data_IF_436742967313
#
_entry.id   IF_436742967313
#
_cell.length_a   1.000
_cell.length_b   1.000
_cell.length_c   1.000
_cell.angle_alpha   90.00
_cell.angle_beta   90.00
_cell.angle_gamma   90.00
#
_symmetry.space_group_name_H-M   'P 1'
#
loop_
_entity.id
_entity.type
_entity.pdbx_description
1 polymer ?
#
# COMPACT_ATOMS: atom_id res chain seq x y z
N UNK A 1 9.13 15.85 -7.06
CA UNK A 1 7.58 15.10 -6.13
C UNK A 1 8.00 13.54 -5.34
N UNK A 2 7.46 13.39 -4.65
CA UNK A 2 7.61 11.77 -4.41
C UNK A 2 5.35 11.15 -4.47
N UNK A 3 5.52 10.04 -4.77
CA UNK A 3 4.40 10.07 -4.89
C UNK A 3 4.50 8.02 -4.33
N UNK A 4 3.79 7.88 -3.28
CA UNK A 4 3.88 6.56 -2.75
C UNK A 4 2.43 6.10 -2.64
N UNK A 5 2.64 4.85 -3.54
CA UNK A 5 0.88 4.08 -3.54
C UNK A 5 0.98 2.77 -2.34
N UNK A 6 0.44 2.88 -1.63
CA UNK A 6 -0.02 1.96 -0.68
C UNK A 6 -1.32 1.20 -0.48
N UNK A 7 -1.16 -0.45 -0.14
CA UNK A 7 -2.04 -1.25 0.03
C UNK A 7 -2.27 -1.87 1.04
N UNK A 8 -3.21 -1.91 1.86
CA UNK A 8 -2.64 -2.46 3.26
C UNK A 8 -2.82 -1.90 4.44
N UNK A 9 -3.90 -1.36 5.35
CA UNK A 9 -3.64 -0.25 6.44
C UNK A 9 -3.52 -1.20 8.01
N UNK A 10 -3.13 -2.27 7.79
CA UNK A 10 -3.40 -3.49 9.05
C UNK A 10 -2.19 -2.75 10.35
N UNK A 11 -1.03 -2.47 9.81
CA UNK A 11 -0.34 -1.62 10.76
C UNK A 11 -0.81 -0.92 11.91
N UNK A 12 -1.74 0.24 11.07
CA UNK A 12 -2.34 1.57 12.00
C UNK A 12 -3.15 0.32 12.77
N UNK A 13 -3.98 -0.52 13.09
CA UNK A 13 -4.89 -1.22 13.73
C UNK A 13 -3.56 -1.94 14.94
N UNK A 14 -2.77 -2.21 14.02
CA UNK A 14 -1.67 -3.21 14.97
C UNK A 14 -0.90 -2.34 15.92
N UNK A 15 -0.75 -0.84 15.67
CA UNK A 15 -0.30 0.31 16.05
C UNK A 15 -0.73 0.80 17.65
N UNK A 16 -1.85 0.26 17.53
CA UNK A 16 -3.19 1.17 19.00
C UNK A 16 -3.66 -0.26 19.41
N UNK A 17 -3.00 -1.49 19.53
CA UNK A 17 -3.51 -2.20 20.12
C UNK A 17 -2.79 -2.15 21.69
N UNK A 18 -1.54 -1.87 21.38
CA UNK A 18 -1.42 -1.57 22.83
C UNK A 18 -1.29 0.37 23.14
N UNK A 19 -2.03 0.47 23.93
CA UNK A 19 -2.52 1.93 24.29
C UNK A 19 -1.60 1.96 25.36
N UNK A 20 -1.15 1.82 25.92
CA UNK A 20 0.22 2.38 26.92
C UNK A 20 1.51 2.82 26.26
N UNK A 21 1.72 2.28 25.24
CA UNK A 21 3.15 2.70 24.67
C UNK A 21 2.92 3.75 23.86
N UNK A 22 1.13 4.31 23.42
CA UNK A 22 1.13 5.42 22.46
C UNK A 22 2.21 6.72 22.39
N UNK A 23 3.35 6.41 22.33
CA UNK A 23 4.28 7.94 21.84
C UNK A 23 3.48 9.01 21.04
N UNK A 24 3.78 10.52 21.75
CA UNK A 24 3.09 11.78 21.47
C UNK A 24 3.77 11.95 19.75
N UNK A 25 4.10 11.61 19.14
CA UNK A 25 5.13 11.37 17.83
C UNK A 25 4.09 9.91 16.69
N UNK A 26 3.72 9.27 17.43
CA UNK A 26 2.60 8.21 17.26
C UNK A 26 1.71 8.59 15.86
N UNK A 27 0.91 9.57 15.57
CA UNK A 27 0.28 10.14 14.97
C UNK A 27 1.21 10.60 13.32
N UNK A 28 2.08 10.88 13.64
CA UNK A 28 3.44 11.34 12.58
C UNK A 28 4.54 10.41 12.19
N UNK A 29 4.43 8.72 12.87
CA UNK A 29 4.87 7.61 12.43
C UNK A 29 4.25 7.07 11.58
N UNK A 30 2.75 6.82 12.19
CA UNK A 30 2.18 5.45 11.55
C UNK A 30 1.42 5.73 10.88
N UNK A 31 0.91 7.17 10.53
CA UNK A 31 0.06 7.78 9.26
C UNK A 31 0.31 7.58 7.86
N UNK A 32 -0.57 7.24 7.07
CA UNK A 32 -0.15 7.10 5.96
C UNK A 32 -0.07 8.22 4.92
N UNK A 33 -0.11 9.49 5.40
CA UNK A 33 0.42 10.82 4.98
C UNK A 33 2.33 10.65 5.19
N UNK A 34 2.52 9.84 6.04
CA UNK A 34 4.22 9.89 6.22
C UNK A 34 4.88 8.95 5.37
N UNK A 35 4.40 7.83 4.54
CA UNK A 35 5.06 7.52 3.51
C UNK A 35 5.43 8.00 2.36
N UNK A 36 5.27 9.13 2.32
CA UNK A 36 6.07 10.38 1.26
C UNK A 36 6.42 11.03 1.93
N UNK A 37 6.03 11.88 2.94
CA UNK A 37 6.13 12.79 3.89
C UNK A 37 7.49 12.58 4.11
N UNK A 38 7.85 11.92 4.80
CA UNK A 38 9.20 11.25 5.30
C UNK A 38 10.27 10.95 4.39
N UNK A 39 10.19 10.38 3.22
CA UNK A 39 10.86 10.67 2.28
C UNK A 39 11.15 12.06 1.22
N UNK A 40 9.81 12.52 1.78
CA UNK A 40 10.47 13.72 0.91
C UNK A 40 11.49 14.66 1.88
N UNK A 41 11.15 14.72 3.37
CA UNK A 41 12.11 15.61 4.13
C UNK A 41 13.14 14.82 4.58
N UNK A 42 13.38 13.49 4.07
CA UNK A 42 15.01 12.74 4.53
C UNK A 42 15.73 13.58 2.86
N UNK A 43 14.96 13.33 1.98
CA UNK A 43 15.80 13.87 0.91
C UNK A 43 16.16 14.94 0.41
N UNK A 44 15.07 16.40 0.91
CA UNK A 44 14.86 17.78 0.92
C UNK A 44 14.67 17.67 -0.60
N UNK A 45 12.92 17.29 -1.08
CA UNK A 45 11.90 16.74 -2.39
C UNK A 45 11.48 17.74 -1.60
N UNK A 46 11.23 19.39 -2.42
CA UNK A 46 10.34 20.47 -2.47
C UNK A 46 9.36 20.35 -3.34
N UNK A 47 8.59 19.39 -4.40
CA UNK A 47 7.52 19.38 -5.18
C UNK A 47 6.61 18.61 -4.59
N UNK A 48 5.50 18.09 -5.00
CA UNK A 48 4.62 17.36 -4.94
C UNK A 48 4.99 16.02 -3.79
N UNK A 49 4.59 16.00 -3.02
CA UNK A 49 4.28 14.61 -1.69
C UNK A 49 3.07 14.42 -1.38
N UNK A 50 3.16 12.87 -1.89
CA UNK A 50 1.31 12.47 -1.70
C UNK A 50 1.55 10.86 -1.53
N UNK A 51 0.96 10.13 -0.81
CA UNK A 51 0.75 8.73 -0.88
C UNK A 51 -0.94 8.85 -0.79
N UNK A 52 -1.04 7.44 -2.06
CA UNK A 52 -1.93 6.95 -3.13
C UNK A 52 -2.59 5.68 -2.51
N UNK A 53 -3.98 5.67 -1.97
CA UNK A 53 -4.50 4.44 -2.03
C UNK A 53 -5.53 4.69 -2.55
N UNK A 54 -5.71 3.43 -4.00
CA UNK A 54 -6.73 2.96 -4.63
C UNK A 54 -7.13 1.35 -4.41
N UNK A 55 -6.56 0.96 -3.47
CA UNK A 55 -6.70 -0.50 -3.33
C UNK A 55 -5.06 -1.20 -3.85
N UNK A 56 -5.51 -1.92 -5.16
CA UNK A 56 -4.72 -2.79 -5.93
C UNK A 56 -4.15 -2.05 -7.04
N UNK A 57 -4.15 -0.76 -7.15
CA UNK A 57 -3.86 -0.15 -8.58
C UNK A 57 -3.02 1.36 -7.59
N UNK A 58 -2.66 1.23 -6.02
CA UNK A 58 -2.40 2.13 -5.73
C UNK A 58 -0.66 2.87 -6.56
N UNK A 59 0.13 1.77 -6.85
CA UNK A 59 1.60 1.99 -7.27
C UNK A 59 1.42 2.84 -8.87
N UNK A 60 0.37 2.17 -9.61
CA UNK A 60 0.27 2.69 -10.82
C UNK A 60 -0.36 4.15 -11.06
N UNK A 61 -1.42 4.41 -10.27
CA UNK A 61 -2.28 5.42 -9.83
C UNK A 61 -1.05 6.54 -9.50
N UNK A 62 -0.47 6.07 -8.29
CA UNK A 62 1.02 7.41 -7.66
C UNK A 62 1.90 7.30 -9.01
N UNK A 63 2.26 6.30 -9.80
CA UNK A 63 2.71 6.51 -11.31
C UNK A 63 2.37 7.28 -12.02
N UNK A 64 1.19 7.19 -12.47
CA UNK A 64 0.40 8.25 -13.31
C UNK A 64 0.26 9.50 -12.81
N UNK A 65 0.10 9.87 -11.38
CA UNK A 65 0.20 10.77 -11.01
C UNK A 65 1.34 11.67 -11.14
N UNK A 66 2.72 11.22 -10.98
CA UNK A 66 4.00 11.37 -10.86
C UNK A 66 4.27 11.84 -12.29
N UNK A 67 3.71 11.11 -13.52
CA UNK A 67 3.75 11.43 -14.58
C UNK A 67 3.19 12.96 -15.09
N UNK A 68 1.86 12.90 -14.65
CA UNK A 68 0.82 14.07 -14.94
C UNK A 68 2.14 15.56 -13.88
N UNK A 69 2.92 15.26 -13.29
CA UNK A 69 3.10 16.46 -12.65
C UNK A 69 4.49 16.76 -13.22
N UNK A 70 5.54 15.67 -13.88
CA UNK A 70 6.21 15.97 -14.36
C UNK A 70 6.02 16.62 -15.54
N UNK A 71 4.42 16.36 -16.89
CA UNK A 71 4.00 16.48 -17.54
C UNK A 71 3.26 18.43 -17.50
N UNK A 72 3.01 18.57 -16.73
CA UNK A 72 2.86 19.66 -15.99
C UNK A 72 3.45 20.81 -15.83
N UNK A 73 4.80 20.55 -15.64
CA UNK A 73 6.11 21.06 -15.08
C UNK A 73 5.96 21.36 -13.47
N UNK A 74 4.85 20.77 -12.94
CA UNK A 74 4.85 20.99 -10.92
C UNK A 74 6.17 20.64 -10.45
N UNK A 75 6.85 19.72 -11.36
CA UNK A 75 8.28 19.22 -10.59
C UNK A 75 9.08 19.11 -11.69
N UNK A 76 10.46 19.10 -11.68
CA UNK A 76 11.70 18.55 -12.48
C UNK A 76 12.00 16.99 -12.54
N UNK A 77 11.61 16.41 -11.42
CA UNK A 77 11.84 15.20 -11.12
C UNK A 77 10.85 14.23 -9.92
N UNK A 78 10.65 13.25 -10.20
CA UNK A 78 9.73 12.24 -9.33
C UNK A 78 10.30 10.81 -9.01
N UNK A 79 9.93 10.86 -7.71
CA UNK A 79 10.33 9.44 -7.14
C UNK A 79 8.43 8.49 -6.80
N UNK A 80 8.53 7.61 -7.29
CA UNK A 80 7.67 6.76 -7.45
C UNK A 80 7.95 5.46 -6.78
N UNK A 81 7.37 5.24 -5.43
CA UNK A 81 7.29 3.84 -4.53
C UNK A 81 6.03 3.02 -4.08
N UNK A 82 6.27 1.60 -4.38
CA UNK A 82 5.11 1.14 -3.78
C UNK A 82 4.89 0.43 -2.60
N UNK A 83 4.28 0.04 -1.48
CA UNK A 83 3.93 -0.90 -0.41
C UNK A 83 2.71 -1.94 -0.42
N UNK A 84 3.26 -2.72 -0.01
CA UNK A 84 1.91 -3.41 0.88
C UNK A 84 2.65 -4.35 1.93
N UNK A 85 1.80 -3.91 3.15
CA UNK A 85 2.31 -4.36 4.38
C UNK A 85 0.89 -5.18 4.93
N UNK A 86 0.53 -6.01 5.13
CA UNK A 86 -0.24 -6.77 5.40
C UNK A 86 -0.21 -7.81 7.11
N UNK A 87 0.40 -7.11 8.03
CA UNK A 87 0.71 -8.23 9.27
C UNK A 87 -0.41 -8.91 9.96
N UNK A 88 -1.32 -8.33 9.70
CA UNK A 88 -2.81 -9.24 10.19
C UNK A 88 -3.31 -10.23 9.23
N UNK A 89 -4.01 -11.45 9.41
CA UNK A 89 -4.23 -12.42 8.54
C UNK A 89 -5.97 -11.90 8.67
N UNK A 90 -6.55 -10.70 9.18
CA UNK A 90 -8.27 -10.47 8.90
C UNK A 90 -8.20 -9.99 7.86
N UNK A 91 -7.82 -9.43 6.71
CA UNK A 91 -7.82 -9.19 5.19
C UNK A 91 -7.65 -10.39 4.44
N UNK A 92 -6.52 -11.39 3.96
CA UNK A 92 -6.62 -12.62 3.72
C UNK A 92 -7.81 -13.43 4.12
N UNK A 93 -8.15 -13.50 5.50
CA UNK A 93 -9.11 -14.22 6.16
C UNK A 93 -10.56 -13.85 5.72
N UNK A 94 -10.48 -12.53 5.08
CA UNK A 94 -11.65 -12.13 4.58
C UNK A 94 -11.98 -12.33 3.09
N UNK A 95 -10.96 -12.08 2.17
CA UNK A 95 -10.46 -12.49 1.01
C UNK A 95 -10.85 -13.74 0.56
N UNK A 96 -10.69 -14.75 1.34
CA UNK A 96 -10.69 -15.71 1.24
C UNK A 96 -12.23 -16.23 1.66
N UNK A 97 -12.95 -16.16 2.44
CA UNK A 97 -14.28 -16.53 2.72
C UNK A 97 -15.00 -15.70 1.72
N UNK A 98 -15.05 -15.01 0.79
CA UNK A 98 -15.19 -14.14 0.01
C UNK A 98 -14.72 -15.03 -1.65
N UNK A 99 -14.46 -16.17 -1.54
CA UNK A 99 -13.57 -16.75 -3.21
C UNK A 99 -12.97 -15.65 -3.61
N UNK A 100 -12.08 -14.90 -3.48
CA UNK A 100 -10.87 -14.41 -4.07
C UNK A 100 -10.19 -14.69 -4.04
N UNK A 101 -9.22 -15.14 -3.07
CA UNK A 101 -8.20 -15.98 -3.09
C UNK A 101 -7.85 -17.56 -3.49
N UNK A 102 -6.99 -18.23 -4.45
CA UNK A 102 -7.34 -19.42 -4.81
C UNK A 102 -7.21 -20.13 -3.46
N UNK A 103 -7.74 -21.76 -3.49
CA UNK A 103 -7.33 -22.30 -2.80
C UNK A 103 -5.86 -23.21 -2.71
N UNK A 104 -5.30 -23.05 -4.04
CA UNK A 104 -3.93 -23.60 -4.55
C UNK A 104 -3.39 -22.61 -4.31
N UNK A 105 -3.49 -21.83 -4.23
CA UNK A 105 -2.35 -20.54 -3.34
C UNK A 105 -1.35 -20.26 -4.99
N UNK A 106 -2.36 -19.87 -6.05
CA UNK A 106 -1.46 -19.19 -7.00
C UNK A 106 -2.60 -18.73 -8.15
N UNK A 107 -1.42 -17.75 -9.39
CA UNK A 107 -2.57 -17.36 -9.69
C UNK A 107 -2.28 -17.94 -11.22
N UNK A 108 -3.58 -18.28 -11.59
CA UNK A 108 -4.06 -19.20 -12.87
C UNK A 108 -4.41 -18.35 -13.67
N UNK A 109 -3.21 -17.55 -14.50
CA UNK A 109 -3.49 -16.07 -15.42
C UNK A 109 -4.08 -16.58 -16.52
N UNK A 110 -5.88 -16.32 -16.86
CA UNK A 110 -6.02 -16.68 -18.52
C UNK A 110 -6.52 -18.36 -18.08
N UNK A 111 -6.38 -19.07 -16.94
CA UNK A 111 -6.02 -20.70 -17.19
C UNK A 111 -8.03 -20.96 -17.25
N UNK A 112 -8.26 -21.94 -17.78
CA UNK A 112 -9.63 -22.41 -17.67
C UNK A 112 -9.99 -23.03 -16.01
N UNK A 113 -8.96 -23.09 -15.44
CA UNK A 113 -9.24 -23.56 -14.42
C UNK A 113 -8.98 -22.51 -13.04
N UNK A 114 -8.82 -21.23 -13.47
CA UNK A 114 -8.67 -19.69 -12.74
C UNK A 114 -9.73 -19.65 -11.95
N UNK A 115 -9.51 -19.79 -10.51
CA UNK A 115 -10.23 -19.45 -9.25
C UNK A 115 -9.88 -18.82 -8.61
N UNK A 116 -9.61 -17.61 -8.46
CA UNK A 116 -9.03 -16.62 -7.67
C UNK A 116 -7.90 -16.15 -7.90
N UNK A 117 -7.04 -15.73 -7.04
CA UNK A 117 -5.40 -14.92 -6.57
C UNK A 117 -5.07 -15.35 -6.05
N UNK A 118 -3.19 -14.99 -6.24
CA UNK A 118 -2.22 -15.81 -4.80
C UNK A 118 -1.96 -14.08 -4.02
N UNK A 119 -2.60 -14.42 -2.51
CA UNK A 119 -1.99 -12.97 -1.89
C UNK A 119 -0.50 -13.38 -0.99
N UNK A 120 -0.45 -12.66 -0.70
CA UNK A 120 1.42 -12.61 -0.05
C UNK A 120 1.26 -13.12 0.84
N UNK A 121 0.09 -13.92 1.66
CA UNK A 121 -0.11 -15.43 2.84
C UNK A 121 -0.70 -16.34 1.82
N UNK A 122 -0.66 -17.09 2.33
CA UNK A 122 -1.45 -18.64 1.73
C UNK A 122 -2.71 -18.14 2.19
N UNK A 123 -3.48 -18.74 1.27
CA UNK A 123 -5.61 -18.80 1.63
C UNK A 123 -5.54 -20.24 3.02
N UNK A 124 -5.73 -19.38 4.24
CA UNK A 124 -6.03 -19.96 5.38
C UNK A 124 -7.20 -21.23 4.91
N UNK A 125 -8.10 -21.54 4.27
CA UNK A 125 -8.92 -22.53 3.50
C UNK A 125 -8.54 -23.38 3.05
N UNK A 126 -7.43 -23.15 2.32
CA UNK A 126 -6.51 -24.31 1.31
C UNK A 126 -5.59 -24.97 1.94
#
# INVERSE_FOLDING_TARGET
>A
GCYVGVFGEDWLETSVKDLQEIKRIHAFATGQFVLANRISYEFDFRGPSMTVLTACSSSLVALHQACQALYSGECSSAIIAGSNLSPSPTMTGTLSDNNVLSPGGICRTFDQDANGYQSMFPNPHG
#
